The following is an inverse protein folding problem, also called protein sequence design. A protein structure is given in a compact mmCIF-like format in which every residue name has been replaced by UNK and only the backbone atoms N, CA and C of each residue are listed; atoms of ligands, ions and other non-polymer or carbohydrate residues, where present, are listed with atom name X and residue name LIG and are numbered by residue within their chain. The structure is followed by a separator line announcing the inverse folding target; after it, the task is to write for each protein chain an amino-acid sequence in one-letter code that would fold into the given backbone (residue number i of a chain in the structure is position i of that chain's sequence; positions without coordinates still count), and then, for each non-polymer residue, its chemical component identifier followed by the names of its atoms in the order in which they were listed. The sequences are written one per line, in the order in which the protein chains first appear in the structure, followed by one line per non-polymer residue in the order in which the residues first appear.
data_IF_282547837940
#
_entry.id   IF_282547837940
#
_cell.length_a   1.000
_cell.length_b   1.000
_cell.length_c   1.000
_cell.angle_alpha   90.00
_cell.angle_beta   90.00
_cell.angle_gamma   90.00
#
_symmetry.space_group_name_H-M   'P 1'
#
loop_
_entity.id
_entity.type
_entity.pdbx_description
1 polymer ?
#
# COMPACT_ATOMS: atom_id res chain seq x y z
N UNK A 1 8.82 -8.48 32.93
CA UNK A 1 8.52 -9.67 34.59
C UNK A 1 9.46 -8.79 35.83
N UNK A 2 9.31 -9.24 36.63
CA UNK A 2 9.29 -9.36 37.90
C UNK A 2 11.09 -9.04 38.54
N UNK A 3 11.65 -9.55 37.19
CA UNK A 3 13.13 -9.45 38.00
C UNK A 3 13.72 -8.36 37.01
N UNK A 4 12.67 -7.53 35.86
CA UNK A 4 13.34 -7.19 34.82
C UNK A 4 12.79 -5.18 35.82
N UNK A 5 12.01 -5.10 37.03
CA UNK A 5 12.05 -3.75 37.76
C UNK A 5 12.82 -3.81 38.35
N UNK A 6 13.45 -4.92 39.10
CA UNK A 6 13.91 -5.36 40.86
C UNK A 6 15.17 -5.12 40.14
N UNK A 7 15.87 -4.75 38.75
CA UNK A 7 17.14 -4.03 38.16
C UNK A 7 17.20 -3.09 37.50
N UNK A 8 15.90 -2.29 37.64
CA UNK A 8 15.59 -1.06 36.85
C UNK A 8 14.60 0.06 37.37
N UNK A 9 15.34 0.05 38.78
CA UNK A 9 14.93 0.68 39.75
C UNK A 9 13.65 2.15 39.74
N UNK A 10 14.73 2.74 38.82
CA UNK A 10 14.60 4.38 37.74
C UNK A 10 13.00 4.35 37.08
N UNK A 11 12.51 3.03 36.79
CA UNK A 11 11.85 2.47 35.53
C UNK A 11 10.54 1.87 36.52
N UNK A 12 10.78 1.84 37.96
CA UNK A 12 9.54 1.34 38.77
C UNK A 12 8.26 1.99 38.50
N UNK A 13 7.78 3.34 37.90
CA UNK A 13 6.57 3.95 38.11
C UNK A 13 6.42 4.29 36.54
N UNK A 14 6.86 3.62 35.79
CA UNK A 14 7.46 3.61 34.00
C UNK A 14 5.61 2.48 33.78
N UNK A 15 4.70 3.27 32.98
CA UNK A 15 3.64 2.62 32.63
C UNK A 15 4.14 1.50 30.99
N UNK A 16 4.25 0.83 31.12
CA UNK A 16 4.35 -0.33 29.53
C UNK A 16 2.78 -0.43 29.38
N UNK A 17 2.65 -0.12 28.74
CA UNK A 17 1.37 0.12 27.23
C UNK A 17 1.56 -0.60 25.98
N UNK A 18 0.53 -1.84 26.12
CA UNK A 18 0.67 -2.56 24.96
C UNK A 18 -0.04 -1.96 23.62
N UNK A 19 0.52 -1.95 22.30
CA UNK A 19 -0.03 -1.56 21.69
C UNK A 19 -0.34 -2.53 20.07
N UNK A 20 -0.87 -2.50 19.06
CA UNK A 20 -0.75 -3.67 18.16
C UNK A 20 0.69 -3.93 17.89
N UNK A 21 0.62 -5.44 17.66
CA UNK A 21 2.19 -5.75 17.43
C UNK A 21 2.35 -5.87 16.02
N UNK A 22 1.70 -5.79 15.20
CA UNK A 22 2.30 -5.37 13.90
C UNK A 22 2.06 -3.70 13.49
N UNK A 23 3.54 -3.27 13.19
CA UNK A 23 3.54 -1.72 13.08
C UNK A 23 2.63 -1.05 11.75
N UNK A 24 2.53 -2.18 10.49
CA UNK A 24 1.04 -1.57 10.02
C UNK A 24 -0.01 -1.58 10.01
N UNK A 25 -0.44 -2.31 11.38
CA UNK A 25 -1.67 -2.42 11.93
C UNK A 25 -1.69 -0.67 13.14
N UNK A 26 -0.35 -0.43 13.27
CA UNK A 26 -0.18 0.95 13.99
C UNK A 26 -0.48 2.23 12.70
N UNK A 27 0.07 2.05 11.49
CA UNK A 27 0.14 2.73 10.44
C UNK A 27 -1.42 3.43 9.80
N UNK A 28 -2.36 1.90 10.24
CA UNK A 28 -3.73 1.98 9.95
C UNK A 28 -4.35 3.07 11.08
N UNK A 29 -4.15 2.65 12.05
CA UNK A 29 -4.62 3.51 13.57
C UNK A 29 -4.19 4.88 12.91
N UNK A 30 -3.49 4.99 12.35
CA UNK A 30 -2.89 6.61 11.92
C UNK A 30 -3.76 7.14 10.83
N UNK A 31 -4.72 6.60 9.55
CA UNK A 31 -4.93 7.03 8.65
C UNK A 31 -6.36 7.83 9.21
N UNK A 32 -6.72 8.70 8.78
CA UNK A 32 -7.81 9.54 8.66
C UNK A 32 -9.24 8.64 8.14
N UNK A 33 -9.61 7.86 8.73
CA UNK A 33 -10.68 6.72 8.22
C UNK A 33 -11.85 7.21 8.69
N UNK A 34 -12.81 6.93 7.60
CA UNK A 34 -13.98 7.11 7.70
C UNK A 34 -14.39 5.86 8.83
N UNK A 35 -15.97 6.05 9.57
CA UNK A 35 -16.29 5.15 10.89
C UNK A 35 -17.32 4.07 10.16
N UNK A 36 -17.70 4.30 8.75
CA UNK A 36 -18.41 3.32 8.11
C UNK A 36 -17.51 2.44 7.28
N UNK A 37 -16.74 2.07 7.37
CA UNK A 37 -15.51 0.80 7.17
C UNK A 37 -15.31 0.80 5.65
N UNK A 38 -15.40 1.94 4.79
CA UNK A 38 -15.95 2.09 3.21
C UNK A 38 -14.33 2.63 2.81
N UNK A 39 -13.74 2.00 3.69
CA UNK A 39 -11.87 2.82 3.63
C UNK A 39 -10.91 1.79 2.95
N UNK A 40 -10.35 1.41 1.90
CA UNK A 40 -8.68 0.43 2.00
C UNK A 40 -8.03 0.89 2.37
N UNK A 41 -7.16 0.57 3.42
CA UNK A 41 -5.75 0.72 3.85
C UNK A 41 -4.65 0.55 3.30
N UNK A 42 -3.70 1.13 1.86
CA UNK A 42 -2.56 0.85 1.60
C UNK A 42 -1.32 1.54 2.39
N UNK A 43 -0.79 0.43 2.77
CA UNK A 43 0.70 0.75 3.36
C UNK A 43 1.73 0.39 2.23
N UNK A 44 2.46 1.46 1.20
CA UNK A 44 2.87 1.25 0.28
C UNK A 44 4.68 1.45 0.46
N UNK A 45 5.49 0.03 0.72
CA UNK A 45 6.64 0.19 1.01
C UNK A 45 7.63 -0.86 0.02
N UNK A 46 8.69 -1.15 0.77
CA UNK A 46 9.23 -2.46 0.11
C UNK A 46 8.34 -3.63 -0.18
N UNK A 47 7.01 -3.91 0.16
CA UNK A 47 6.03 -4.65 0.50
C UNK A 47 4.80 -3.37 0.37
N UNK A 48 3.70 -3.59 -0.39
CA UNK A 48 2.68 -3.03 -0.63
C UNK A 48 1.87 -4.24 0.70
N UNK A 49 1.11 -3.82 2.09
CA UNK A 49 -0.27 -4.27 2.41
C UNK A 49 -1.22 -3.55 2.36
N UNK A 50 -2.41 -4.29 1.88
CA UNK A 50 -3.43 -3.64 1.82
C UNK A 50 -4.49 -4.48 2.46
N UNK A 51 -5.64 -3.61 3.12
CA UNK A 51 -6.15 -4.12 4.25
C UNK A 51 -7.54 -3.32 4.21
N UNK A 52 -8.46 -3.78 5.29
CA UNK A 52 -9.61 -3.04 5.17
C UNK A 52 -9.92 -2.98 6.97
N UNK A 53 -10.41 -2.30 7.77
CA UNK A 53 -11.02 -2.70 9.37
C UNK A 53 -12.75 -3.62 8.74
N UNK A 54 -12.58 -4.70 10.14
CA UNK A 54 -13.80 -5.41 9.83
C UNK A 54 -13.98 -5.91 11.52
N UNK A 55 -14.97 -6.52 12.07
CA UNK A 55 -15.66 -7.05 12.90
C UNK A 55 -15.43 -8.66 12.69
N UNK A 56 -15.05 -9.00 11.67
CA UNK A 56 -14.71 -10.22 11.32
C UNK A 56 -13.83 -10.98 10.57
N UNK A 57 -13.57 -11.71 11.35
CA UNK A 57 -12.43 -12.16 10.36
C UNK A 57 -12.49 -12.67 9.05
N UNK A 58 -11.75 -12.68 7.89
CA UNK A 58 -12.15 -13.29 6.75
C UNK A 58 -11.11 -14.56 6.88
N UNK A 59 -12.00 -15.34 6.60
CA UNK A 59 -11.92 -16.98 6.59
C UNK A 59 -12.43 -18.29 5.59
N UNK A 60 -11.83 -19.29 5.85
CA UNK A 60 -12.31 -20.62 4.63
C UNK A 60 -10.97 -20.57 3.75
N UNK A 61 -11.54 -21.33 3.14
CA UNK A 61 -10.47 -22.01 1.65
C UNK A 61 -10.44 -20.87 0.42
N UNK A 62 -10.69 -19.98 0.69
CA UNK A 62 -10.59 -18.57 -0.40
C UNK A 62 -9.67 -17.55 0.13
N UNK A 63 -10.27 -16.97 1.01
CA UNK A 63 -9.33 -16.67 1.78
C UNK A 63 -8.25 -17.27 1.78
N UNK A 64 -7.55 -18.44 2.34
CA UNK A 64 -6.30 -19.19 2.58
C UNK A 64 -5.59 -18.56 1.18
N UNK A 65 -6.20 -19.38 0.24
CA UNK A 65 -5.90 -19.35 -1.26
C UNK A 65 -5.46 -17.84 -1.64
N UNK A 66 -6.01 -16.80 -1.20
CA UNK A 66 -5.67 -15.42 -1.62
C UNK A 66 -4.61 -14.69 -0.49
N UNK A 67 -4.45 -15.43 0.36
CA UNK A 67 -3.32 -15.43 1.69
C UNK A 67 -3.53 -14.30 2.08
N UNK A 68 -5.06 -14.16 3.12
CA UNK A 68 -5.48 -13.39 3.78
C UNK A 68 -4.74 -13.22 5.07
N UNK A 69 -4.20 -12.49 5.68
CA UNK A 69 -4.10 -12.45 7.05
C UNK A 69 -4.87 -11.96 7.76
N UNK A 70 -5.21 -12.22 9.04
CA UNK A 70 -6.36 -11.11 9.78
C UNK A 70 -5.68 -10.59 11.10
N UNK A 71 -5.08 -9.62 11.04
CA UNK A 71 -4.36 -8.80 12.64
C UNK A 71 -4.97 -8.70 13.56
N UNK A 72 -4.72 -8.35 14.70
CA UNK A 72 -6.23 -7.68 15.46
C UNK A 72 -5.99 -6.29 16.16
N UNK A 73 -6.53 -5.62 15.93
CA UNK A 73 -6.48 -4.54 16.67
C UNK A 73 -6.54 -4.29 17.58
N UNK A 74 -6.38 -3.00 18.51
CA UNK A 74 -6.01 -3.14 19.69
C UNK A 74 -7.43 -2.91 20.48
N UNK A 75 -8.29 -2.98 19.47
CA UNK A 75 -9.83 -2.95 20.48
C UNK A 75 -10.33 -3.88 20.50
N UNK A 76 -9.69 -5.55 19.54
CA UNK A 76 -10.34 -6.38 19.65
C UNK A 76 -10.87 -6.38 17.83
N UNK A 77 -10.80 -5.61 17.17
CA UNK A 77 -11.56 -5.50 15.83
C UNK A 77 -10.17 -6.68 14.95
N UNK A 78 -11.03 -6.87 13.80
CA UNK A 78 -9.90 -7.53 12.44
C UNK A 78 -9.16 -6.79 11.40
N UNK A 79 -8.16 -7.00 11.11
CA UNK A 79 -7.55 -6.06 9.83
C UNK A 79 -7.82 -7.28 8.66
N UNK A 80 -8.37 -7.68 7.64
CA UNK A 80 -8.09 -8.88 7.04
C UNK A 80 -6.63 -7.65 5.67
N UNK A 81 -5.83 -8.34 5.89
CA UNK A 81 -4.83 -8.15 5.15
C UNK A 81 -3.80 -9.04 3.68
N UNK A 82 -3.67 -8.37 2.68
CA UNK A 82 -2.97 -9.13 1.66
C UNK A 82 -1.55 -8.27 2.06
N UNK A 83 -0.69 -9.25 1.38
CA UNK A 83 0.91 -8.59 1.52
C UNK A 83 1.13 -8.62 -0.31
N UNK A 84 1.02 -8.21 -0.75
CA UNK A 84 1.15 -7.68 -2.30
C UNK A 84 3.09 -7.37 -2.15
N UNK A 85 3.80 -7.85 -3.31
CA UNK A 85 5.05 -7.27 -3.92
C UNK A 85 4.76 -5.85 -3.74
N UNK A 86 5.58 -5.15 -3.61
CA UNK A 86 5.48 -3.49 -3.60
C UNK A 86 6.88 -2.83 -4.28
N UNK A 87 7.67 -1.74 -3.79
CA UNK A 87 8.59 -1.20 -4.46
C UNK A 87 9.85 -1.47 -4.37
N UNK A 88 10.28 -2.90 -3.94
CA UNK A 88 10.98 -3.93 -3.86
C UNK A 88 11.14 -3.91 -5.75
N UNK A 89 10.48 -4.00 -6.23
CA UNK A 89 10.24 -4.23 -7.71
C UNK A 89 11.23 -3.18 -8.56
N UNK A 90 11.03 -2.35 -7.72
CA UNK A 90 11.42 -0.84 -8.48
C UNK A 90 12.47 -0.73 -7.82
N UNK A 91 12.57 -1.15 -6.92
CA UNK A 91 14.76 -1.16 -6.02
C UNK A 91 15.64 -1.71 -6.56
N UNK A 92 14.95 -2.90 -6.49
CA UNK A 92 15.53 -4.28 -7.94
C UNK A 92 15.92 -3.59 -8.96
N UNK A 93 15.03 -3.37 -9.84
CA UNK A 93 15.63 -2.51 -10.97
C UNK A 93 15.96 -1.68 -11.24
N UNK A 94 16.41 -0.21 -10.18
CA UNK A 94 16.86 0.77 -9.96
C UNK A 94 18.56 0.19 -10.36
N UNK A 95 18.91 -0.86 -9.47
CA UNK A 95 20.19 -1.29 -9.73
C UNK A 95 20.48 -1.49 -10.56
N UNK A 96 20.00 -2.31 -11.40
CA UNK A 96 20.77 -2.84 -12.71
C UNK A 96 20.87 -1.33 -14.01
N UNK A 97 20.38 -0.55 -13.34
CA UNK A 97 20.41 0.91 -14.59
C UNK A 97 21.95 1.89 -13.67
N UNK A 98 22.90 2.28 -14.54
CA UNK A 98 23.73 3.18 -14.40
C UNK A 98 22.87 4.67 -14.17
N UNK A 99 21.93 4.70 -14.87
CA UNK A 99 21.12 6.25 -15.10
C UNK A 99 20.05 6.11 -13.69
N UNK A 100 20.85 5.28 -12.54
CA UNK A 100 19.78 5.11 -11.51
C UNK A 100 19.74 6.87 -10.59
N UNK A 101 18.59 7.38 -10.04
CA UNK A 101 18.54 8.51 -9.84
C UNK A 101 19.01 9.04 -8.55
N UNK A 102 19.85 9.75 -8.04
CA UNK A 102 20.30 9.75 -6.90
C UNK A 102 19.83 11.07 -5.88
N UNK A 103 19.58 11.95 -6.35
CA UNK A 103 18.62 13.21 -5.94
C UNK A 103 17.06 13.20 -6.24
N UNK A 104 16.24 14.15 -5.33
CA UNK A 104 15.00 14.34 -5.44
C UNK A 104 14.61 15.22 -7.24
N UNK A 105 15.35 15.76 -7.02
CA UNK A 105 15.14 16.22 -8.66
C UNK A 105 15.21 15.39 -9.75
N UNK A 106 15.89 14.19 -9.67
CA UNK A 106 16.31 13.26 -10.52
C UNK A 106 15.27 12.41 -10.64
N UNK A 107 14.98 11.80 -9.46
CA UNK A 107 13.70 11.28 -9.19
C UNK A 107 12.49 11.96 -9.72
N UNK A 108 11.99 13.24 -9.27
CA UNK A 108 10.85 14.21 -10.07
C UNK A 108 10.60 13.96 -12.05
N UNK A 109 12.39 13.96 -12.39
CA UNK A 109 12.35 13.98 -13.40
C UNK A 109 11.90 12.17 -14.31
N UNK A 110 12.56 11.74 -13.64
CA UNK A 110 12.51 10.23 -14.37
C UNK A 110 10.57 9.97 -13.93
N UNK A 111 9.88 10.07 -12.97
CA UNK A 111 8.17 10.23 -12.55
C UNK A 111 7.89 10.51 -13.62
N UNK A 112 8.00 12.08 -14.23
CA UNK A 112 7.83 13.22 -15.04
C UNK A 112 8.14 12.57 -16.20
N UNK A 113 8.74 11.42 -16.24
CA UNK A 113 9.27 11.28 -17.95
C UNK A 113 8.64 9.99 -18.32
N UNK A 114 8.53 8.93 -17.16
CA UNK A 114 7.63 7.55 -17.26
C UNK A 114 5.61 7.54 -17.05
N UNK A 115 5.68 8.70 -16.13
CA UNK A 115 4.16 9.65 -16.58
C UNK A 115 3.51 10.12 -18.08
N UNK A 116 4.52 10.48 -18.65
CA UNK A 116 4.16 10.93 -20.19
C UNK A 116 3.99 9.74 -20.78
N UNK A 117 4.78 8.11 -20.29
CA UNK A 117 4.13 7.05 -21.13
C UNK A 117 2.62 6.68 -21.45
N UNK A 118 2.78 5.88 -22.27
CA UNK A 118 1.11 5.54 -22.41
C UNK A 118 0.58 4.44 -21.29
N UNK A 119 -0.12 4.45 -20.25
CA UNK A 119 -0.06 3.41 -19.52
C UNK A 119 -0.40 2.27 -19.90
N UNK A 120 -0.32 1.23 -19.27
CA UNK A 120 -0.32 -0.25 -19.77
C UNK A 120 -1.49 -0.73 -18.81
N UNK A 121 -1.85 -0.23 -18.38
CA UNK A 121 -3.47 -0.63 -17.97
C UNK A 121 -4.47 -0.98 -18.16
N UNK A 122 -4.72 -0.26 -19.11
CA UNK A 122 -5.69 -0.74 -20.20
C UNK A 122 -5.71 -1.79 -21.21
N UNK A 123 -4.71 -2.78 -21.10
CA UNK A 123 -4.56 -4.09 -21.77
C UNK A 123 -4.70 -4.90 -20.85
N UNK A 124 -5.61 -5.86 -20.78
CA UNK A 124 -5.29 -7.39 -20.24
C UNK A 124 -3.95 -7.77 -21.05
N UNK A 125 -2.80 -8.50 -20.20
CA UNK A 125 -1.67 -9.16 -21.04
C UNK A 125 -0.27 -7.93 -20.85
N UNK A 126 -0.57 -6.82 -20.76
CA UNK A 126 0.40 -5.62 -20.57
C UNK A 126 1.29 -4.93 -19.23
N UNK A 127 0.63 -5.79 -18.11
CA UNK A 127 1.39 -5.48 -17.04
C UNK A 127 2.07 -7.25 -16.16
N UNK A 128 3.01 -6.54 -15.54
CA UNK A 128 3.72 -7.72 -14.79
C UNK A 128 2.50 -8.65 -14.36
N UNK A 129 2.71 -9.75 -13.75
CA UNK A 129 2.14 -10.67 -12.69
C UNK A 129 3.47 -10.33 -11.63
N UNK A 130 2.82 -9.76 -10.45
CA UNK A 130 3.52 -9.17 -9.34
C UNK A 130 3.71 -11.14 -8.37
N UNK A 131 2.81 -11.79 -8.62
CA UNK A 131 3.33 -12.41 -7.64
C UNK A 131 4.02 -13.60 -7.98
N UNK A 132 4.41 -13.52 -9.31
CA UNK A 132 5.59 -14.47 -9.98
C UNK A 132 6.64 -14.72 -8.79
N UNK A 133 6.24 -16.11 -8.84
CA UNK A 133 8.06 -16.14 -7.14
C UNK A 133 9.76 -15.55 -7.85
N UNK A 134 9.95 -15.61 -9.03
CA UNK A 134 11.18 -15.72 -9.86
C UNK A 134 11.65 -13.69 -9.23
N UNK A 135 10.88 -13.06 -9.04
CA UNK A 135 10.83 -11.49 -8.15
C UNK A 135 11.02 -11.62 -6.18
N UNK A 136 11.04 -12.46 -5.83
CA UNK A 136 11.13 -12.54 -4.52
C UNK A 136 12.74 -12.47 -4.38
N UNK A 137 13.58 -12.70 -4.77
CA UNK A 137 14.92 -12.55 -4.80
C UNK A 137 16.16 -12.77 -5.83
N UNK A 138 16.02 -11.93 -7.25
CA UNK A 138 16.80 -12.38 -8.51
C UNK A 138 18.17 -11.80 -8.33
N UNK A 139 18.58 -12.13 -8.31
CA UNK A 139 20.34 -11.63 -9.08
C UNK A 139 19.94 -10.14 -9.67
N UNK A 140 19.23 -10.05 -10.88
CA UNK A 140 18.71 -9.07 -11.49
C UNK A 140 17.47 -8.65 -11.57
N UNK A 141 16.60 -7.63 -10.80
CA UNK A 141 15.51 -7.38 -11.05
C UNK A 141 15.15 -7.29 -12.88
N UNK A 142 15.54 -6.86 -13.05
CA UNK A 142 15.39 -6.44 -14.57
C UNK A 142 15.18 -7.54 -15.74
N UNK A 143 16.35 -8.43 -15.36
CA UNK A 143 16.84 -9.44 -15.98
C UNK A 143 15.47 -11.09 -15.54
N UNK A 144 14.69 -11.02 -14.90
CA UNK A 144 13.45 -11.43 -14.04
C UNK A 144 12.27 -10.98 -14.50
N UNK A 145 12.35 -9.25 -14.87
CA UNK A 145 11.30 -8.83 -15.38
C UNK A 145 11.26 -8.94 -17.08
N UNK A 146 12.16 -9.22 -17.69
CA UNK A 146 12.38 -9.24 -19.05
C UNK A 146 11.84 -10.92 -19.52
N UNK A 147 12.42 -12.08 -18.52
CA UNK A 147 12.12 -13.25 -18.95
C UNK A 147 10.49 -13.48 -18.43
N UNK A 148 9.77 -12.75 -17.66
CA UNK A 148 8.36 -13.11 -17.38
C UNK A 148 7.78 -12.36 -18.57
N UNK A 149 8.18 -11.13 -19.18
CA UNK A 149 7.64 -10.46 -20.39
C UNK A 149 7.84 -11.15 -21.69
N UNK A 150 9.09 -11.72 -21.65
CA UNK A 150 9.41 -12.96 -23.03
C UNK A 150 8.46 -13.54 -22.58
N UNK A 151 8.58 -14.92 -21.68
CA UNK A 151 6.86 -15.94 -21.61
C UNK A 151 5.83 -15.91 -21.70
N UNK A 152 5.49 -14.29 -21.61
CA UNK A 152 4.34 -13.66 -22.06
C UNK A 152 4.06 -13.35 -23.93
N UNK A 153 5.26 -13.13 -24.21
CA UNK A 153 5.36 -12.96 -25.84
C UNK A 153 4.82 -11.23 -25.80
N UNK A 154 5.83 -10.52 -24.56
CA UNK A 154 5.62 -9.41 -24.63
C UNK A 154 7.05 -8.39 -24.95
N UNK A 155 7.04 -6.95 -25.16
CA UNK A 155 8.40 -6.42 -25.15
C UNK A 155 8.66 -5.90 -24.03
N UNK A 156 10.19 -6.39 -23.54
CA UNK A 156 10.64 -5.65 -22.65
C UNK A 156 10.53 -3.63 -22.60
N UNK A 157 10.61 -3.07 -21.76
CA UNK A 157 10.44 -2.12 -21.80
C UNK A 157 12.18 -1.20 -22.81
N UNK A 158 12.32 0.16 -23.33
CA UNK A 158 13.73 0.35 -23.70
C UNK A 158 14.96 0.94 -23.02
N UNK A 159 14.12 1.54 -21.94
CA UNK A 159 14.68 2.78 -20.94
C UNK A 159 13.48 2.57 -19.55
N UNK A 160 14.69 2.98 -18.63
CA UNK A 160 14.58 2.93 -17.09
C UNK A 160 13.07 4.02 -16.89
N UNK A 161 12.88 4.92 -17.60
CA UNK A 161 11.30 5.25 -17.58
C UNK A 161 10.47 4.31 -17.97
N UNK A 162 10.52 3.89 -19.17
CA UNK A 162 9.65 2.60 -19.54
C UNK A 162 9.33 1.14 -18.26
N UNK A 163 10.64 0.79 -17.45
CA UNK A 163 10.35 0.07 -16.44
C UNK A 163 9.40 0.87 -15.51
N UNK A 164 9.90 2.06 -15.00
CA UNK A 164 9.10 2.54 -13.80
C UNK A 164 8.02 2.50 -14.20
N UNK A 165 7.55 3.08 -15.40
CA UNK A 165 6.10 3.14 -15.78
C UNK A 165 5.71 1.59 -16.08
N UNK A 166 5.87 0.54 -16.07
CA UNK A 166 5.40 -0.79 -15.94
C UNK A 166 5.41 -1.10 -14.92
N UNK A 167 6.38 -1.34 -13.76
CA UNK A 167 6.21 -1.67 -12.63
C UNK A 167 5.21 -0.88 -11.53
N UNK A 168 4.93 0.50 -11.59
CA UNK A 168 3.77 0.94 -11.16
C UNK A 168 2.44 0.75 -11.72
N UNK A 169 2.25 0.84 -12.90
CA UNK A 169 0.91 -0.10 -13.56
C UNK A 169 0.61 -1.65 -12.77
N UNK A 170 1.94 -2.25 -12.83
CA UNK A 170 1.67 -3.90 -12.19
C UNK A 170 1.42 -3.73 -11.14
N UNK A 171 1.74 -2.93 -9.77
CA UNK A 171 1.67 -2.70 -8.97
C UNK A 171 0.34 -2.57 -8.42
N UNK A 172 0.09 -1.09 -9.32
CA UNK A 172 -1.41 -0.89 -9.22
C UNK A 172 -2.59 -1.41 -9.34
N UNK A 173 -2.30 -2.37 -10.49
CA UNK A 173 -3.27 -3.51 -11.16
C UNK A 173 -3.65 -4.65 -9.86
N UNK A 174 -2.07 -5.55 -8.96
CA UNK A 174 -2.36 -5.78 -8.19
C UNK A 174 -2.60 -5.23 -6.39
N UNK A 175 -3.18 -4.32 -6.72
CA UNK A 175 -3.59 -3.53 -5.42
C UNK A 175 -5.08 -3.96 -5.80
N UNK A 176 -5.22 -3.43 -7.05
CA UNK A 176 -7.06 -3.67 -7.53
C UNK A 176 -7.65 -5.04 -7.49
N UNK A 177 -6.62 -5.57 -7.53
CA UNK A 177 -6.87 -7.78 -7.82
C UNK A 177 -7.36 -8.04 -6.29
N UNK A 178 -6.32 -7.43 -5.28
CA UNK A 178 -6.12 -7.72 -3.68
C UNK A 178 -8.20 -7.16 -3.16
N UNK A 179 -8.05 -5.65 -3.75
CA UNK A 179 -9.46 -5.02 -3.31
C UNK A 179 -10.41 -5.35 -3.64
N UNK A 180 -10.56 -5.83 -5.21
CA UNK A 180 -11.54 -7.09 -5.53
C UNK A 180 -11.88 -8.37 -5.44
N UNK A 181 -11.09 -8.39 -4.60
CA UNK A 181 -11.25 -9.83 -3.55
C UNK A 181 -11.61 -9.81 -2.57
N UNK A 182 -10.99 -8.92 -1.65
CA UNK A 182 -11.83 -8.64 -0.20
C UNK A 182 -13.40 -7.83 -0.86
N UNK A 183 -13.86 -7.20 -1.74
CA UNK A 183 -15.14 -6.86 -2.18
C UNK A 183 -15.83 -8.41 -2.03
N UNK A 184 -15.55 -9.44 -2.99
CA UNK A 184 -15.94 -10.29 -3.10
C UNK A 184 -16.10 -11.42 -1.90
N UNK A 185 -15.10 -11.29 -1.24
CA UNK A 185 -15.70 -12.37 0.29
C UNK A 185 -15.78 -11.67 1.31
N UNK A 186 -15.86 -10.41 1.40
CA UNK A 186 -16.63 -9.26 2.28
C UNK A 186 -18.05 -9.16 2.12
N UNK A 187 -18.31 -9.24 0.62
CA UNK A 187 -19.29 -8.20 0.01
C UNK A 187 -19.71 -7.01 0.35
N UNK A 188 -18.95 -6.48 0.53
CA UNK A 188 -18.58 -4.76 1.14
C UNK A 188 -17.92 -4.06 -0.46
N UNK A 189 -18.34 -2.70 -0.98
CA UNK A 189 -17.86 -2.24 -1.38
C UNK A 189 -17.16 -0.88 -0.81
N UNK A 190 -15.98 -0.75 -1.77
CA UNK A 190 -15.38 0.98 -0.90
C UNK A 190 -15.22 1.63 -1.82
N UNK A 191 -14.44 2.86 -0.81
CA UNK A 191 -14.73 4.32 -1.56
C UNK A 191 -14.10 5.20 -2.04
N UNK A 192 -12.57 4.78 -1.07
CA UNK A 192 -11.53 5.06 -1.82
C UNK A 192 -10.72 4.69 -1.01
N UNK A 193 -8.96 4.78 -1.29
CA UNK A 193 -7.89 4.21 -0.93
C UNK A 193 -7.34 5.08 0.01
N UNK A 194 -6.85 4.93 1.59
CA UNK A 194 -6.06 5.57 2.08
C UNK A 194 -4.52 5.07 1.80
N UNK A 195 -3.44 5.95 1.30
CA UNK A 195 -1.86 5.17 1.28
C UNK A 195 -1.17 6.37 1.59
N UNK A 196 -0.22 5.51 2.66
CA UNK A 196 0.74 5.51 3.33
C UNK A 196 1.97 5.12 2.73
N UNK A 197 3.15 5.54 3.49
CA UNK A 197 4.76 4.57 3.03
C UNK A 197 5.43 5.81 2.06
N UNK A 198 6.46 5.26 1.89
CA UNK A 198 6.94 5.65 0.72
C UNK A 198 6.52 5.35 -0.80
N UNK A 199 5.29 4.56 -1.12
CA UNK A 199 4.85 4.59 -2.32
C UNK A 199 3.82 5.98 -2.42
N UNK A 200 3.21 6.42 -1.52
CA UNK A 200 2.38 7.69 -1.90
C UNK A 200 2.85 8.38 -1.85
N UNK A 201 4.28 8.88 -1.80
CA UNK A 201 5.52 9.77 -2.24
C UNK A 201 5.45 9.83 -4.12
N UNK A 202 5.14 8.99 -4.83
CA UNK A 202 4.95 8.15 -5.75
C UNK A 202 4.00 8.55 -6.93
N UNK A 203 3.33 10.02 -7.51
CA UNK A 203 2.48 10.18 -7.91
C UNK A 203 2.07 9.52 -9.29
N UNK A 204 3.10 8.65 -9.79
CA UNK A 204 2.58 7.66 -10.69
C UNK A 204 2.30 6.33 -10.04
N UNK A 205 2.74 6.03 -9.01
CA UNK A 205 1.85 4.49 -8.24
C UNK A 205 1.00 4.89 -7.86
N UNK A 206 0.53 6.32 -6.96
CA UNK A 206 -1.12 6.55 -6.46
C UNK A 206 -1.63 6.62 -7.88
N UNK A 207 -1.70 7.35 -8.80
CA UNK A 207 -2.45 7.41 -10.28
C UNK A 207 -2.70 5.71 -11.02
N UNK A 208 -1.71 4.92 -10.92
CA UNK A 208 -1.97 4.17 -11.44
C UNK A 208 -2.39 2.82 -10.52
N UNK A 209 -3.11 3.08 -9.54
CA UNK A 209 -3.77 2.57 -7.93
C UNK A 209 -5.10 2.55 -8.06
N UNK A 210 -5.04 4.44 -8.37
CA UNK A 210 -6.74 4.61 -8.76
C UNK A 210 -7.42 4.05 -10.13
N UNK A 211 -6.25 4.55 -11.18
CA UNK A 211 -7.09 3.88 -12.53
C UNK A 211 -7.02 2.56 -12.71
N UNK A 212 -6.02 1.85 -11.77
CA UNK A 212 -6.67 0.05 -11.97
C UNK A 212 -8.08 -0.30 -11.31
N UNK A 213 -7.96 0.16 -9.83
CA UNK A 213 -9.42 0.21 -8.92
C UNK A 213 -10.11 0.64 -8.96
N UNK A 214 -10.45 1.82 -9.92
CA UNK A 214 -11.68 2.93 -10.03
C UNK A 214 -11.92 3.41 -8.71
N UNK A 215 -11.06 3.57 -7.58
CA UNK A 215 -10.98 4.06 -6.33
C UNK A 215 -10.50 5.48 -6.63
N UNK A 216 -10.50 6.48 -5.77
CA UNK A 216 -9.64 7.90 -5.41
C UNK A 216 -8.76 6.75 -4.19
N UNK A 217 -7.61 7.68 -4.24
CA UNK A 217 -6.09 7.63 -3.65
C UNK A 217 -5.75 8.63 -2.70
N UNK A 218 -6.01 8.62 -1.72
CA UNK A 218 -6.05 9.65 -0.66
C UNK A 218 -4.43 9.48 -0.24
N UNK A 219 -3.59 9.93 -0.61
CA UNK A 219 -2.14 9.97 -0.07
C UNK A 219 -1.59 10.76 0.82
N UNK A 220 -0.75 10.37 1.45
CA UNK A 220 -0.03 11.15 2.96
C UNK A 220 0.91 11.33 3.68
N UNK A 221 1.47 12.09 3.39
CA UNK A 221 2.86 12.00 3.56
C UNK A 221 3.11 11.88 4.96
N UNK A 222 2.93 10.79 5.61
CA UNK A 222 2.80 10.44 7.51
C UNK A 222 3.79 9.23 7.54
N UNK A 223 4.22 9.09 8.64
CA UNK A 223 4.57 8.01 9.56
C UNK A 223 4.01 7.11 10.14
N UNK A 224 3.30 6.02 9.78
CA UNK A 224 1.98 5.69 9.92
C UNK A 224 2.28 5.00 11.15
N UNK A 225 3.67 4.19 11.24
CA UNK A 225 3.35 3.30 12.27
C UNK A 225 3.75 3.84 13.52
N UNK A 226 4.75 5.06 13.52
CA UNK A 226 4.77 6.07 14.98
C UNK A 226 3.81 6.57 15.08
N UNK A 227 2.81 7.11 14.53
CA UNK A 227 2.26 8.09 14.80
C UNK A 227 0.88 6.97 15.15
N UNK A 228 0.14 6.15 14.83
CA UNK A 228 -0.86 5.32 15.23
C UNK A 228 -0.23 4.38 16.74
N UNK A 229 1.26 4.25 16.59
CA UNK A 229 1.56 3.54 17.98
C UNK A 229 1.68 4.51 19.08
N UNK A 230 1.61 6.18 19.33
CA UNK A 230 1.56 6.90 19.41
C UNK A 230 0.15 6.93 19.77
N UNK A 231 -0.93 7.04 18.88
CA UNK A 231 -2.12 7.21 18.75
C UNK A 231 -2.95 6.18 19.80
N UNK A 232 -2.54 4.62 20.42
CA UNK A 232 -2.94 3.60 20.86
C UNK A 232 -2.22 3.96 22.18
N UNK A 233 -1.14 4.89 22.16
CA UNK A 233 -0.61 5.15 23.81
C UNK A 233 -1.48 6.19 24.54
N UNK A 234 -1.62 7.57 23.61
CA UNK A 234 -2.90 8.68 24.21
C UNK A 234 -4.10 7.99 24.59
N UNK A 235 -4.62 6.97 23.77
CA UNK A 235 -6.01 6.56 24.46
C UNK A 235 -5.77 5.68 25.77
N UNK A 236 -4.67 4.69 25.83
CA UNK A 236 -4.39 4.41 26.65
C UNK A 236 -4.17 4.48 28.06
N UNK A 237 -4.22 6.03 28.27
CA UNK A 237 -3.37 7.09 29.12
C UNK A 237 -4.56 7.96 29.08
N UNK A 238 -5.55 7.85 28.59
CA UNK A 238 -7.04 8.41 28.41
C UNK A 238 -6.71 9.85 28.18
N UNK A 239 -5.56 10.43 27.56
CA UNK A 239 -5.33 11.70 26.90
C UNK A 239 -5.75 12.07 25.88
N UNK A 240 -6.52 10.72 25.32
CA UNK A 240 -7.22 10.44 23.93
C UNK A 240 -8.29 9.81 24.06
N UNK A 241 -9.79 9.86 23.53
CA UNK A 241 -11.51 9.67 24.10
C UNK A 241 -10.79 7.96 23.18
N UNK A 242 -10.63 8.47 22.39
CA UNK A 242 -10.79 7.22 21.20
C UNK A 242 -9.94 7.10 20.15
N UNK A 243 -10.09 6.12 18.99
CA UNK A 243 -9.52 6.56 18.02
C UNK A 243 -10.30 6.46 16.63
N UNK A 244 -11.39 7.34 17.18
CA UNK A 244 -12.20 8.13 16.05
C UNK A 244 -11.97 9.66 16.28
N UNK A 245 -11.28 10.20 17.61
CA UNK A 245 -10.75 11.49 18.24
C UNK A 245 -10.17 11.74 17.64
N UNK A 246 -9.16 10.81 17.80
CA UNK A 246 -7.48 10.94 17.16
C UNK A 246 -7.78 11.11 15.91
N UNK A 247 -7.89 10.46 14.62
CA UNK A 247 -8.15 10.49 13.53
C UNK A 247 -8.69 11.37 13.09
N UNK A 248 -9.88 12.46 13.52
CA UNK A 248 -10.50 13.40 13.43
C UNK A 248 -9.43 14.64 13.98
N UNK A 249 -8.97 14.55 15.04
CA UNK A 249 -7.50 15.38 15.22
C UNK A 249 -6.49 15.72 14.27
N UNK A 250 -6.10 14.82 13.97
CA UNK A 250 -4.80 14.15 13.19
C UNK A 250 -5.51 14.84 11.65
N UNK A 251 -6.65 14.72 10.75
CA UNK A 251 -7.38 15.02 10.11
C UNK A 251 -7.16 16.44 9.55
N UNK A 252 -7.57 17.49 10.85
CA UNK A 252 -7.47 18.63 10.85
C UNK A 252 -6.52 19.31 9.91
N UNK A 253 -5.27 18.52 10.29
CA UNK A 253 -3.94 19.41 10.24
C UNK A 253 -3.20 18.53 9.07
N UNK A 254 -3.44 17.01 8.44
CA UNK A 254 -2.98 16.74 7.75
C UNK A 254 -3.20 16.94 6.13
N UNK A 255 -1.78 16.54 5.99
CA UNK A 255 -2.02 17.31 4.02
C UNK A 255 -2.25 16.28 3.13
N UNK A 256 -3.02 16.11 2.78
CA UNK A 256 -3.31 14.68 1.59
C UNK A 256 -3.06 14.95 -0.03
N UNK A 257 -3.04 14.18 -0.87
CA UNK A 257 -3.08 14.80 -2.21
C UNK A 257 -4.35 13.55 -2.71
N UNK A 258 -5.42 13.87 -3.66
CA UNK A 258 -5.98 13.07 -4.05
C UNK A 258 -5.66 12.25 -5.26
N UNK A 259 -5.97 11.44 -5.57
CA UNK A 259 -5.92 10.60 -7.31
C UNK A 259 -7.20 10.34 -7.52
N UNK A 260 -7.62 11.12 -8.38
CA UNK A 260 -9.21 10.41 -8.59
C UNK A 260 -9.07 9.13 -9.95
N UNK A 261 -9.53 8.26 -10.18
CA UNK A 261 -9.25 7.80 -11.11
C UNK A 261 -9.83 8.07 -12.52
N UNK A 262 -9.44 7.90 -13.95
CA UNK A 262 -9.21 8.85 -14.98
C UNK A 262 -10.09 7.42 -15.80
N UNK A 263 -10.89 8.20 -16.37
CA UNK A 263 -11.70 7.10 -17.31
C UNK A 263 -10.73 6.18 -18.29
N UNK A 264 -11.04 4.78 -18.70
CA UNK A 264 -10.83 4.00 -19.11
C UNK A 264 -10.31 4.75 -20.93
N UNK A 265 -9.31 4.64 -21.71
CA UNK A 265 -10.02 4.76 -23.24
C UNK A 265 -10.45 4.13 -23.78
N UNK A 266 -10.79 2.88 -23.65
CA UNK A 266 -11.56 1.51 -24.09
C UNK A 266 -13.14 2.06 -24.07
N UNK A 267 -13.24 2.69 -22.64
CA UNK A 267 -14.95 3.50 -22.60
C UNK A 267 -15.51 4.40 -23.34
N UNK A 268 -14.72 4.85 -23.62
CA UNK A 268 -14.98 6.12 -24.98
C UNK A 268 -15.32 5.54 -26.80
N UNK A 269 -14.84 4.40 -26.79
CA UNK A 269 -15.25 4.06 -28.67
C UNK A 269 -16.67 3.09 -28.33
N UNK A 270 -17.63 2.65 -27.41
CA UNK A 270 -18.33 2.17 -26.97
C UNK A 270 -19.92 3.25 -27.82
N UNK A 271 -19.53 4.22 -27.46
CA UNK A 271 -21.04 4.92 -27.82
C UNK A 271 -20.45 6.12 -29.16
N UNK A 272 -19.76 5.39 -30.16
CA UNK A 272 -19.66 6.17 -31.66
C UNK A 272 -20.13 5.44 -32.38
#
# INVERSE_FOLDING_TARGET
GPDLRAGLSALADTQIIAVPGHDTTCAYDAMPAATDGADIFLSSGTWSLVGFESRQPLLGAEALAARIANDRTGRGEYRPLVNVIGLWLLEGTLKDFASRPKTDREWAALIKQASGLRSQVSGFGSVLDVTDPAFANPSSMKAAIDAQLKRRGLKAPRDLAGYVRLICDSLGRGHADVIKTFERLSGRKFARILMVGGGSKNALLCQATADASGLPVHSFALEGSVVGNLANQLIALKAVKDLATFRAGLAAGLKQTVYPPRPSPVATQAHR
#
